data_IF_549546877826
#
_entry.id   IF_549546877826
#
_cell.length_a   1.000
_cell.length_b   1.000
_cell.length_c   1.000
_cell.angle_alpha   90.00
_cell.angle_beta   90.00
_cell.angle_gamma   90.00
#
_symmetry.space_group_name_H-M   'P 1'
#
loop_
_entity.id
_entity.type
_entity.pdbx_description
1 polymer ?
#
# COMPACT_ATOMS: atom_id res chain seq x y z
N UNK A 1 -10.00 12.28 3.03
CA UNK A 1 -9.01 11.62 3.28
C UNK A 1 -7.64 11.93 2.46
N UNK A 2 -8.06 11.53 1.04
CA UNK A 2 -7.23 11.37 -0.19
C UNK A 2 -6.49 12.84 -0.13
N UNK A 3 -7.21 14.14 0.39
CA UNK A 3 -6.52 15.15 -0.04
C UNK A 3 -5.02 15.47 0.63
N UNK A 4 -4.91 15.14 2.08
CA UNK A 4 -3.46 15.51 2.73
C UNK A 4 -2.12 15.18 1.67
N UNK A 5 -2.68 14.11 1.09
CA UNK A 5 -1.44 13.11 0.53
C UNK A 5 -1.53 13.14 -0.93
N UNK A 6 -2.55 13.73 -1.74
CA UNK A 6 -3.13 14.08 -3.33
C UNK A 6 -3.10 13.25 -3.84
N UNK A 7 -3.93 11.44 -3.10
CA UNK A 7 -4.02 10.80 -4.07
C UNK A 7 -4.95 10.30 -4.84
N UNK A 8 -6.00 11.61 -5.13
CA UNK A 8 -6.50 11.91 -6.27
C UNK A 8 -6.11 11.53 -7.08
N UNK A 9 -4.34 11.96 -7.73
CA UNK A 9 -4.12 12.43 -8.80
C UNK A 9 -2.81 10.86 -8.96
N UNK A 10 -2.97 9.85 -8.26
CA UNK A 10 -2.52 8.53 -8.10
C UNK A 10 -3.28 7.24 -8.31
N UNK A 11 -2.80 6.09 -8.48
CA UNK A 11 -3.21 5.07 -8.87
C UNK A 11 -3.66 4.76 -7.32
N UNK A 12 -4.82 4.33 -6.82
CA UNK A 12 -4.84 3.84 -5.56
C UNK A 12 -5.38 2.77 -5.63
N UNK A 13 -4.50 1.85 -4.81
CA UNK A 13 -4.80 0.62 -4.27
C UNK A 13 -5.90 0.15 -3.43
N UNK A 14 -6.93 0.44 -3.54
CA UNK A 14 -7.96 0.07 -2.52
C UNK A 14 -8.40 -1.41 -1.87
N UNK A 15 -8.02 -2.38 -2.22
CA UNK A 15 -8.52 -3.69 -1.76
C UNK A 15 -6.98 -4.48 -2.36
N UNK A 16 -6.53 -5.52 -1.59
CA UNK A 16 -5.98 -6.62 -2.38
C UNK A 16 -5.37 -7.95 -1.21
N UNK A 17 -6.77 -8.81 -1.55
CA UNK A 17 -6.94 -9.50 -0.82
C UNK A 17 -6.64 -11.21 -1.29
N UNK A 18 -6.32 -12.10 -0.84
CA UNK A 18 -5.97 -13.38 -0.84
C UNK A 18 -6.77 -14.62 0.25
N UNK A 19 -7.74 -15.05 -0.70
CA UNK A 19 -8.23 -16.14 0.24
C UNK A 19 -7.63 -17.18 0.95
N UNK A 20 -7.91 -17.49 2.72
CA UNK A 20 -7.22 -18.06 3.15
C UNK A 20 -6.24 -19.30 3.45
N UNK A 21 -7.11 -20.08 2.10
CA UNK A 21 -6.39 -21.13 1.96
C UNK A 21 -5.25 -20.70 0.57
N UNK A 22 -5.13 -19.44 0.40
CA UNK A 22 -3.81 -19.22 -0.72
C UNK A 22 -3.00 -18.50 -0.16
N UNK A 23 -3.39 -18.19 1.21
CA UNK A 23 -1.65 -16.85 1.71
C UNK A 23 -0.60 -18.28 2.07
N UNK A 24 0.43 -17.61 1.81
CA UNK A 24 1.93 -17.83 1.86
C UNK A 24 2.32 -18.62 0.92
N UNK A 25 1.52 -18.69 -0.41
CA UNK A 25 1.63 -18.97 -1.76
C UNK A 25 2.03 -18.12 -3.07
N UNK A 26 1.95 -16.99 -2.58
CA UNK A 26 2.95 -15.80 -3.71
C UNK A 26 1.28 -15.62 -4.39
N UNK A 27 0.27 -15.68 -3.99
CA UNK A 27 -1.37 -15.12 -5.27
C UNK A 27 -1.00 -13.36 -4.44
N UNK A 28 -0.44 -12.87 -3.76
CA UNK A 28 -0.81 -11.67 -3.34
C UNK A 28 0.64 -10.51 -4.17
N UNK A 29 1.51 -11.42 -4.21
CA UNK A 29 2.68 -11.42 -5.11
C UNK A 29 2.56 -11.16 -6.86
N UNK A 30 1.57 -12.00 -7.22
CA UNK A 30 1.62 -12.12 -8.29
C UNK A 30 0.60 -11.27 -8.87
N UNK A 31 -0.71 -11.01 -8.12
CA UNK A 31 -1.34 -9.84 -8.03
C UNK A 31 -1.06 -8.00 -8.12
N UNK A 32 0.13 -8.75 -7.06
CA UNK A 32 0.85 -7.09 -7.46
C UNK A 32 1.55 -7.17 -8.30
N UNK A 33 2.37 -8.05 -9.12
CA UNK A 33 2.99 -7.50 -10.31
C UNK A 33 2.09 -7.10 -11.67
N UNK A 34 1.40 -7.92 -11.66
CA UNK A 34 0.27 -7.69 -12.58
C UNK A 34 -0.25 -6.13 -12.56
N UNK A 35 -0.70 -5.72 -11.52
CA UNK A 35 -0.71 -4.16 -11.16
C UNK A 35 0.30 -3.27 -11.27
N UNK A 36 1.37 -3.54 -11.07
CA UNK A 36 2.40 -3.06 -11.08
C UNK A 36 2.98 -2.29 -12.26
N UNK A 37 3.32 -3.79 -12.94
CA UNK A 37 3.78 -3.63 -14.70
C UNK A 37 3.21 -3.00 -15.56
N UNK A 38 1.88 -2.85 -15.29
CA UNK A 38 0.94 -1.66 -16.40
C UNK A 38 0.56 -0.76 -16.13
N UNK A 39 1.36 0.21 -14.32
CA UNK A 39 1.57 1.43 -14.06
C UNK A 39 2.79 1.63 -13.75
N UNK A 40 3.67 1.22 -14.50
CA UNK A 40 5.10 1.95 -14.20
C UNK A 40 5.17 3.58 -14.18
N UNK A 41 4.98 3.90 -14.63
CA UNK A 41 5.04 5.48 -15.07
C UNK A 41 4.01 6.02 -14.21
N UNK A 42 3.10 5.87 -13.09
CA UNK A 42 2.08 6.23 -12.37
C UNK A 42 2.52 5.94 -10.96
N UNK A 43 2.74 6.93 -10.27
CA UNK A 43 2.62 6.81 -9.07
C UNK A 43 1.32 6.89 -7.68
N UNK A 44 1.78 5.20 -7.23
CA UNK A 44 0.67 4.38 -6.63
C UNK A 44 0.76 4.99 -5.06
N UNK A 45 -0.48 4.73 -4.33
CA UNK A 45 -0.82 5.15 -2.97
C UNK A 45 -1.74 3.66 -2.38
N UNK A 46 -1.11 3.30 -1.62
CA UNK A 46 -2.09 2.31 -0.70
C UNK A 46 -2.09 2.88 1.33
N UNK A 47 -3.11 2.41 1.50
CA UNK A 47 -2.94 2.06 3.30
C UNK A 47 -3.01 1.39 3.52
N UNK A 48 -1.85 1.00 4.08
CA UNK A 48 -1.75 -0.49 4.39
C UNK A 48 -2.05 -0.68 6.61
N UNK A 49 -2.34 -1.92 6.46
CA UNK A 49 -2.28 -2.97 7.55
C UNK A 49 -1.03 -3.07 8.40
N UNK A 50 -0.46 -3.01 9.15
CA UNK A 50 0.67 -3.78 9.61
C UNK A 50 1.29 -4.80 8.77
N UNK A 51 0.16 -5.76 9.10
CA UNK A 51 0.58 -7.25 8.35
C UNK A 51 0.94 -7.41 6.66
N UNK A 52 0.06 -6.33 6.38
CA UNK A 52 0.54 -6.45 4.70
C UNK A 52 1.52 -5.37 4.51
N UNK A 53 2.57 -4.31 5.49
CA UNK A 53 3.24 -3.66 5.24
C UNK A 53 4.07 -4.21 4.38
N UNK A 54 5.19 -5.33 4.81
CA UNK A 54 6.35 -5.99 4.35
C UNK A 54 5.78 -6.30 2.85
N UNK A 55 4.35 -6.33 2.35
CA UNK A 55 4.58 -7.06 0.94
C UNK A 55 4.85 -5.72 -0.01
N UNK A 56 4.25 -4.39 0.92
CA UNK A 56 4.19 -3.40 -0.25
C UNK A 56 5.89 -2.67 -0.70
N UNK A 57 6.11 -2.84 1.03
CA UNK A 57 7.85 -2.54 0.97
C UNK A 57 8.92 -3.17 -0.03
N UNK A 58 8.66 -4.33 -0.54
CA UNK A 58 9.42 -5.34 -1.15
C UNK A 58 9.22 -4.60 -2.85
N UNK A 59 7.90 -4.22 -3.23
CA UNK A 59 7.76 -3.49 -4.59
C UNK A 59 8.27 -1.56 -4.35
N UNK A 60 8.61 -1.49 -3.44
CA UNK A 60 9.46 -0.31 -3.05
C UNK A 60 8.30 1.15 -2.79
N UNK A 61 7.37 0.76 -2.22
CA UNK A 61 6.56 1.63 -1.47
C UNK A 61 7.30 2.15 -0.44
N UNK A 62 7.67 3.27 -0.09
CA UNK A 62 7.56 4.06 1.09
C UNK A 62 6.90 4.67 1.84
N UNK A 63 7.16 4.31 3.27
CA UNK A 63 5.79 4.99 4.29
C UNK A 63 6.23 5.95 4.53
N UNK A 64 5.17 6.90 4.32
CA UNK A 64 5.10 9.04 4.46
C UNK A 64 4.17 9.11 5.17
N UNK A 65 3.52 8.29 6.21
CA UNK A 65 2.90 8.66 7.38
C UNK A 65 2.27 7.66 8.20
N UNK A 66 1.43 7.59 9.38
CA UNK A 66 0.96 6.91 9.81
C UNK A 66 -0.80 7.12 10.60
N UNK A 67 -1.79 6.50 10.35
CA UNK A 67 -3.06 6.97 11.12
C UNK A 67 -3.22 5.43 11.98
N UNK A 68 -3.40 6.37 13.20
CA UNK A 68 -3.80 5.76 14.72
C UNK A 68 -5.43 5.67 14.51
N UNK A 69 -6.33 4.69 14.76
CA UNK A 69 -7.26 4.82 14.94
C UNK A 69 -7.77 4.38 16.45
N UNK A 70 -8.16 4.83 17.23
CA UNK A 70 -9.03 4.71 18.57
C UNK A 70 -10.24 3.33 18.35
N UNK A 71 -9.99 1.99 18.07
CA UNK A 71 -11.27 1.30 18.57
C UNK A 71 -12.32 1.71 19.38
N UNK A 72 -12.16 1.90 20.70
CA UNK A 72 -12.97 1.96 21.30
C UNK A 72 -14.08 2.85 21.00
N UNK A 73 -14.24 3.67 20.38
CA UNK A 73 -15.66 3.96 19.31
C UNK A 73 -16.26 3.23 18.31
N UNK A 74 -15.54 1.98 17.89
CA UNK A 74 -16.40 0.98 17.57
C UNK A 74 -16.63 -0.36 18.84
N UNK A 75 -16.56 -0.73 20.04
CA UNK A 75 -16.37 -0.76 20.96
C UNK A 75 -15.86 -2.20 20.82
N UNK A 76 -14.65 -1.69 20.28
CA UNK A 76 -13.36 -2.62 20.39
C UNK A 76 -12.24 -1.90 21.40
N UNK A 77 -11.09 -2.93 22.24
CA UNK A 77 -10.19 -2.66 22.60
C UNK A 77 -9.34 -2.15 21.98
N UNK A 78 -8.32 -1.32 21.90
CA UNK A 78 -7.05 -1.12 21.23
C UNK A 78 -7.11 0.16 20.08
N UNK A 79 -5.57 0.18 19.46
CA UNK A 79 -6.10 0.78 18.18
C UNK A 79 -5.64 0.50 17.01
N UNK A 80 -6.18 0.51 16.31
CA UNK A 80 -5.69 -0.09 14.69
C UNK A 80 -4.29 1.46 13.96
N UNK A 81 -3.11 0.70 13.32
CA UNK A 81 -2.10 1.27 12.56
C UNK A 81 -2.43 1.12 11.61
N UNK A 82 -2.67 2.26 10.31
CA UNK A 82 -2.45 2.06 9.16
C UNK A 82 -1.32 3.04 8.56
N UNK A 83 -0.47 2.13 8.17
CA UNK A 83 0.72 2.87 7.11
C UNK A 83 0.44 3.33 6.24
N UNK A 84 0.52 4.69 5.85
CA UNK A 84 -0.05 5.46 4.43
C UNK A 84 1.33 5.69 3.35
N UNK A 85 1.72 4.50 2.66
CA UNK A 85 2.33 4.11 1.77
C UNK A 85 2.44 4.75 0.15
N UNK A 86 3.57 5.08 -0.41
CA UNK A 86 3.50 6.09 -2.02
C UNK A 86 5.01 5.37 -2.25
N UNK A 87 4.41 4.72 -3.85
CA UNK A 87 5.18 4.01 -4.62
C UNK A 87 5.59 4.98 -5.61
N UNK A 88 7.03 5.67 -5.77
CA UNK A 88 7.18 6.81 -6.65
C UNK A 88 6.93 5.89 -8.18
N UNK A 89 6.80 6.54 -9.88
CA UNK A 89 6.91 5.71 -10.99
C UNK A 89 8.28 5.02 -10.82
N UNK A 90 8.51 4.26 -11.53
CA UNK A 90 9.73 3.66 -11.70
C UNK A 90 10.20 3.82 -13.06
N UNK A 91 10.50 5.24 -13.59
CA UNK A 91 10.98 5.60 -14.97
C UNK A 91 12.21 5.06 -15.34
N UNK A 92 12.60 4.10 -16.67
CA UNK A 92 13.44 3.53 -16.73
C UNK A 92 14.69 4.84 -16.91
N UNK A 93 15.59 5.56 -16.35
CA UNK A 93 16.62 6.26 -16.48
C UNK A 93 17.04 7.03 -15.46
N UNK A 94 16.00 7.38 -14.60
CA UNK A 94 15.57 8.50 -13.32
C UNK A 94 15.92 7.06 -12.27
N UNK A 95 17.01 7.83 -11.31
CA UNK A 95 17.49 6.82 -10.14
C UNK A 95 16.43 7.26 -8.99
N UNK A 96 15.95 6.24 -8.37
CA UNK A 96 15.19 6.09 -7.17
C UNK A 96 15.91 6.59 -6.18
N UNK A 97 15.53 8.18 -5.85
CA UNK A 97 15.68 8.80 -4.90
C UNK A 97 16.13 7.89 -3.36
N UNK A 98 17.12 7.83 -2.80
CA UNK A 98 17.48 7.01 -1.64
C UNK A 98 16.66 7.50 -0.50
#
# INVERSE_FOLDING_TARGET
>A
MSDKWDSEHMLVLVLLCTYPSYQNRDAAKVLMENVLHNNEGIQVYVESLGSATGLYKRYGFKEIDRLKFDLSKAGREGKAVMDIMIREPNVPGVPMNE
#
